data_IF_091370234884
#
_entry.id   IF_091370234884
#
_cell.length_a   1.000
_cell.length_b   1.000
_cell.length_c   1.000
_cell.angle_alpha   90.00
_cell.angle_beta   90.00
_cell.angle_gamma   90.00
#
_symmetry.space_group_name_H-M   'P 1'
#
loop_
_entity.id
_entity.type
_entity.pdbx_description
1 polymer ?
#
# COMPACT_ATOMS: atom_id res chain seq x y z
N UNK A 1 -15.05 -45.31 -26.28
CA UNK A 1 -16.37 -44.34 -25.40
C UNK A 1 -15.66 -43.78 -24.42
N UNK A 2 -15.31 -44.92 -23.04
CA UNK A 2 -14.59 -44.42 -22.02
C UNK A 2 -13.62 -43.50 -21.72
N UNK A 3 -12.74 -44.08 -22.86
CA UNK A 3 -11.40 -43.04 -22.65
C UNK A 3 -12.02 -41.86 -22.73
N UNK A 4 -12.53 -41.52 -23.38
CA UNK A 4 -13.06 -39.77 -23.95
C UNK A 4 -14.02 -38.71 -23.18
N UNK A 5 -14.59 -39.83 -22.36
CA UNK A 5 -15.31 -39.52 -21.44
C UNK A 5 -14.73 -38.90 -20.36
N UNK A 6 -13.63 -39.82 -19.69
CA UNK A 6 -12.37 -39.29 -18.47
C UNK A 6 -11.84 -38.15 -18.98
N UNK A 7 -11.16 -37.74 -20.34
CA UNK A 7 -10.45 -37.15 -20.83
C UNK A 7 -11.44 -35.62 -20.44
N UNK A 8 -12.53 -35.40 -21.06
CA UNK A 8 -13.34 -34.51 -20.98
C UNK A 8 -14.05 -33.82 -19.24
N UNK A 9 -13.74 -35.12 -18.32
CA UNK A 9 -13.79 -34.82 -17.24
C UNK A 9 -12.56 -33.91 -16.19
N UNK A 10 -11.79 -34.58 -17.00
CA UNK A 10 -10.22 -33.75 -16.72
C UNK A 10 -10.47 -32.02 -16.49
N UNK A 11 -10.81 -31.83 -17.95
CA UNK A 11 -10.82 -31.02 -18.48
C UNK A 11 -11.74 -29.88 -17.64
N UNK A 12 -13.01 -29.92 -17.02
CA UNK A 12 -13.18 -29.38 -16.33
C UNK A 12 -13.33 -28.91 -15.27
N UNK A 13 -12.21 -29.55 -14.48
CA UNK A 13 -11.48 -29.79 -13.17
C UNK A 13 -10.35 -28.29 -13.29
N UNK A 14 -9.69 -28.01 -14.32
CA UNK A 14 -8.87 -27.15 -14.49
C UNK A 14 -9.41 -25.70 -14.27
N UNK A 15 -10.50 -25.80 -14.48
CA UNK A 15 -11.33 -24.06 -14.69
C UNK A 15 -11.85 -23.72 -13.63
N UNK A 16 -11.54 -24.06 -12.25
CA UNK A 16 -12.04 -23.63 -11.00
C UNK A 16 -10.84 -23.51 -10.26
N UNK A 17 -10.07 -22.52 -10.34
CA UNK A 17 -9.60 -21.47 -9.08
C UNK A 17 -8.54 -20.56 -9.97
N UNK A 18 -9.07 -18.87 -10.42
CA UNK A 18 -8.31 -17.67 -10.32
C UNK A 18 -9.60 -17.30 -9.27
N UNK A 19 -9.98 -17.46 -7.97
CA UNK A 19 -10.55 -16.40 -7.09
C UNK A 19 -9.26 -15.71 -6.44
N UNK A 20 -9.36 -14.29 -7.09
CA UNK A 20 -8.77 -13.50 -6.79
C UNK A 20 -8.36 -13.03 -5.13
N UNK A 21 -7.35 -13.36 -4.72
CA UNK A 21 -7.11 -13.34 -3.43
C UNK A 21 -7.87 -11.52 -2.63
N UNK A 22 -8.99 -11.55 -2.11
CA UNK A 22 -8.91 -9.93 -1.63
C UNK A 22 -8.43 -10.42 0.05
N UNK A 23 -7.61 -9.54 -0.04
CA UNK A 23 -6.90 -9.29 1.29
C UNK A 23 -7.81 -8.39 1.87
N UNK A 24 -8.61 -8.82 3.20
CA UNK A 24 -8.60 -7.87 4.28
C UNK A 24 -8.11 -7.03 4.99
N UNK A 25 -7.54 -6.06 4.23
CA UNK A 25 -6.84 -5.53 5.21
C UNK A 25 -7.00 -4.56 6.61
N UNK A 26 -7.39 -5.28 7.50
CA UNK A 26 -7.75 -4.60 8.97
C UNK A 26 -6.78 -3.47 9.53
N UNK A 27 -6.75 -2.20 8.61
CA UNK A 27 -6.46 -1.09 9.16
C UNK A 27 -6.75 -0.67 10.65
N UNK A 28 -6.07 -0.04 11.36
CA UNK A 28 -6.52 0.93 12.25
C UNK A 28 -8.26 1.37 12.64
N UNK A 29 -9.02 1.14 13.40
CA UNK A 29 -10.63 2.18 13.47
C UNK A 29 -10.08 3.52 13.56
N UNK A 30 -10.45 3.67 12.87
CA UNK A 30 -10.61 5.76 12.89
C UNK A 30 -12.19 5.74 13.60
N UNK A 31 -11.97 6.61 14.30
CA UNK A 31 -13.43 6.24 15.55
C UNK A 31 -13.85 7.79 14.68
N UNK A 32 -14.41 8.23 13.72
CA UNK A 32 -15.00 9.07 13.19
C UNK A 32 -16.21 8.72 12.55
N UNK A 33 -17.67 9.39 12.37
CA UNK A 33 -18.37 8.81 11.56
C UNK A 33 -17.95 8.76 10.30
N UNK A 34 -17.93 7.60 9.84
CA UNK A 34 -17.29 7.32 8.65
C UNK A 34 -17.82 8.33 7.21
N UNK A 35 -19.15 8.56 7.51
CA UNK A 35 -19.88 9.45 7.10
C UNK A 35 -19.55 10.60 6.34
N UNK A 36 -18.59 11.11 7.63
CA UNK A 36 -18.03 12.86 7.90
C UNK A 36 -16.81 13.16 7.18
N UNK A 37 -16.07 11.78 7.05
CA UNK A 37 -14.64 11.87 6.51
C UNK A 37 -15.08 11.79 4.61
N UNK A 38 -15.95 11.35 4.63
CA UNK A 38 -16.38 11.25 3.15
C UNK A 38 -16.99 12.71 2.68
N UNK A 39 -17.93 13.27 3.46
CA UNK A 39 -18.52 14.49 3.13
C UNK A 39 -17.32 15.60 3.19
N UNK A 40 -16.47 15.98 4.32
CA UNK A 40 -15.71 16.97 4.40
C UNK A 40 -14.31 16.85 3.31
N UNK A 41 -14.09 15.98 2.99
CA UNK A 41 -12.99 15.68 2.25
C UNK A 41 -11.43 16.50 2.21
N UNK A 42 -11.61 16.61 3.91
CA UNK A 42 -10.17 17.78 4.29
C UNK A 42 -9.83 17.28 5.41
N UNK A 43 -9.24 15.87 5.56
CA UNK A 43 -8.73 15.27 6.50
C UNK A 43 -6.94 14.46 6.28
N UNK A 44 -6.07 14.24 7.15
CA UNK A 44 -4.83 13.60 7.24
C UNK A 44 -4.91 12.09 7.68
N UNK A 45 -4.13 11.09 7.80
CA UNK A 45 -3.72 9.95 8.26
C UNK A 45 -2.43 9.95 8.13
N UNK A 46 -2.00 10.16 9.70
CA UNK A 46 -0.47 9.50 10.11
C UNK A 46 -0.90 8.22 10.81
N UNK A 47 0.54 7.75 10.54
CA UNK A 47 1.12 6.32 10.97
C UNK A 47 2.30 6.60 11.46
N UNK A 48 1.93 5.61 12.88
CA UNK A 48 3.11 5.47 14.05
C UNK A 48 4.12 4.28 13.53
N UNK A 49 3.65 3.96 12.20
CA UNK A 49 4.36 1.83 11.97
C UNK A 49 4.04 1.97 10.83
N UNK A 50 5.02 1.60 9.59
CA UNK A 50 4.94 0.68 8.83
C UNK A 50 5.03 -0.50 8.53
N UNK A 51 4.47 -1.59 8.34
CA UNK A 51 4.87 -2.95 8.33
C UNK A 51 5.01 -3.33 6.24
N UNK A 52 6.13 -2.88 5.98
CA UNK A 52 6.78 -3.51 4.88
C UNK A 52 6.74 -5.21 4.76
N UNK A 53 6.70 -5.40 3.62
CA UNK A 53 7.07 -6.83 3.26
C UNK A 53 8.57 -7.25 3.29
N UNK A 54 8.67 -8.43 4.42
CA UNK A 54 10.10 -8.63 4.34
C UNK A 54 10.75 -9.02 3.18
N UNK A 55 11.83 -8.42 2.56
CA UNK A 55 12.85 -9.36 1.65
C UNK A 55 14.47 -9.52 1.93
N UNK A 56 14.95 -9.35 1.10
CA UNK A 56 16.29 -9.58 1.31
C UNK A 56 16.78 -8.52 1.58
N UNK A 57 16.19 -7.13 0.91
CA UNK A 57 16.69 -5.74 1.30
C UNK A 57 16.22 -4.97 2.65
N UNK A 58 15.24 -6.12 3.19
CA UNK A 58 14.92 -5.14 4.78
C UNK A 58 16.06 -6.34 5.45
N UNK A 59 16.55 -7.26 5.60
CA UNK A 59 17.44 -7.42 5.80
C UNK A 59 19.16 -7.18 6.54
N UNK A 60 19.21 -7.12 5.24
CA UNK A 60 20.38 -6.09 4.46
C UNK A 60 20.36 -4.72 5.49
N UNK A 61 18.77 -4.02 5.51
CA UNK A 61 19.04 -2.60 5.93
C UNK A 61 18.93 -3.00 7.25
N UNK A 62 18.19 -3.76 7.87
CA UNK A 62 18.73 -4.33 9.55
C UNK A 62 20.11 -4.64 10.11
N UNK A 63 21.10 -5.02 8.91
CA UNK A 63 22.94 -5.71 9.17
C UNK A 63 23.41 -4.34 9.61
N UNK A 64 23.14 -3.67 8.49
CA UNK A 64 23.91 -2.05 8.48
C UNK A 64 23.55 -1.11 9.45
N UNK A 65 22.17 -1.27 10.24
CA UNK A 65 21.95 -0.80 11.39
C UNK A 65 20.69 0.77 10.80
N UNK A 66 20.33 0.69 9.86
CA UNK A 66 19.22 1.73 9.18
C UNK A 66 18.35 1.76 9.41
N UNK A 67 17.50 0.71 10.69
CA UNK A 67 16.56 0.62 10.97
C UNK A 67 16.18 0.96 12.45
N UNK A 68 15.29 2.04 12.23
CA UNK A 68 14.89 2.79 13.68
C UNK A 68 14.78 2.17 14.80
N UNK A 69 15.62 2.63 16.20
CA UNK A 69 15.68 1.89 17.65
C UNK A 69 13.88 1.80 17.79
N UNK A 70 13.95 0.50 18.09
CA UNK A 70 12.66 0.38 18.55
C UNK A 70 11.81 -0.44 17.32
N UNK A 71 12.19 -0.80 16.12
CA UNK A 71 11.39 -0.86 15.14
C UNK A 71 12.28 -2.73 14.77
N UNK A 72 11.56 -3.58 13.87
CA UNK A 72 12.04 -4.74 13.12
C UNK A 72 11.52 -4.39 12.12
N UNK A 73 12.43 -5.50 11.16
CA UNK A 73 12.21 -5.50 9.59
C UNK A 73 10.76 -5.50 8.96
N UNK A 74 9.90 -6.34 9.82
CA UNK A 74 8.66 -6.42 9.44
C UNK A 74 7.71 -5.15 9.85
N UNK A 75 8.37 -4.57 10.98
CA UNK A 75 7.55 -2.70 11.46
C UNK A 75 8.19 -1.95 12.07
N UNK A 76 8.86 -0.91 11.15
CA UNK A 76 9.19 0.01 11.24
C UNK A 76 8.63 1.62 11.78
N UNK A 77 9.18 1.59 13.10
CA UNK A 77 8.42 3.05 13.57
C UNK A 77 8.45 4.65 12.57
N UNK A 78 7.82 4.80 12.65
CA UNK A 78 7.58 6.41 11.37
C UNK A 78 6.94 7.51 11.77
N UNK A 79 6.45 7.86 13.11
CA UNK A 79 5.66 8.48 13.44
C UNK A 79 6.51 9.47 13.99
N UNK A 80 7.57 9.58 14.31
CA UNK A 80 8.58 11.00 13.80
C UNK A 80 9.22 11.01 12.88
N UNK A 81 8.93 10.66 11.94
CA UNK A 81 9.20 11.31 10.56
C UNK A 81 8.06 11.89 10.06
N UNK A 82 8.15 13.01 8.94
CA UNK A 82 6.89 13.45 8.21
C UNK A 82 6.65 12.37 7.14
N UNK A 83 5.13 12.04 7.71
CA UNK A 83 4.63 10.91 7.04
C UNK A 83 2.94 11.29 6.82
N UNK A 84 2.43 11.06 5.37
CA UNK A 84 1.26 11.62 5.92
C UNK A 84 0.44 11.29 4.20
N UNK A 85 -0.84 10.70 4.59
CA UNK A 85 -1.58 11.06 3.69
C UNK A 85 -3.18 11.74 3.70
N UNK A 86 -3.48 13.20 2.61
CA UNK A 86 -4.08 13.79 2.74
C UNK A 86 -5.47 13.85 1.69
N UNK A 87 -6.45 14.09 2.05
CA UNK A 87 -7.35 14.59 1.14
C UNK A 87 -7.48 16.49 1.44
N UNK A 88 -7.92 17.13 0.38
CA UNK A 88 -8.14 18.29 0.65
C UNK A 88 -9.05 18.75 -0.54
N UNK A 89 -10.61 18.38 -0.36
CA UNK A 89 -11.25 18.81 -2.05
C UNK A 89 -10.91 17.55 -2.80
N UNK A 90 -10.58 17.43 -4.00
CA UNK A 90 -10.28 16.82 -5.24
C UNK A 90 -8.43 16.20 -5.05
N UNK A 91 -7.94 17.36 -4.34
CA UNK A 91 -6.46 17.12 -4.68
C UNK A 91 -6.04 15.91 -3.59
N UNK A 92 -4.65 15.27 -3.55
CA UNK A 92 -4.11 14.15 -2.58
C UNK A 92 -2.82 15.16 -1.86
N UNK A 93 -2.19 14.49 -1.11
CA UNK A 93 -0.69 15.04 -0.61
C UNK A 93 -0.60 13.70 -0.03
N UNK A 94 0.72 12.99 -0.48
CA UNK A 94 1.57 11.57 0.24
C UNK A 94 2.70 12.53 0.18
N UNK A 95 3.06 11.83 1.40
CA UNK A 95 4.50 11.55 1.68
C UNK A 95 4.86 10.75 3.00
N UNK A 96 5.25 9.69 2.44
CA UNK A 96 4.93 7.97 2.75
C UNK A 96 6.54 7.67 2.38
N UNK A 97 7.02 7.74 3.76
CA UNK A 97 8.42 6.41 3.59
C UNK A 97 8.13 5.61 2.65
N UNK A 98 8.97 4.65 2.10
CA UNK A 98 9.25 3.58 1.27
C UNK A 98 9.79 2.82 1.80
N UNK A 99 10.08 1.70 1.68
CA UNK A 99 10.72 0.33 2.54
C UNK A 99 10.81 -0.49 1.51
N UNK A 100 10.32 -0.44 0.51
CA UNK A 100 10.28 -2.13 -0.40
C UNK A 100 11.26 -1.63 -1.68
N UNK A 101 12.07 -3.09 -2.12
CA UNK A 101 12.35 -3.10 -3.15
C UNK A 101 12.01 -2.55 -4.80
N UNK A 102 13.02 -1.64 -5.34
CA UNK A 102 12.96 -1.09 -6.83
C UNK A 102 14.31 -2.00 -7.36
N UNK A 103 14.02 -2.22 -8.87
CA UNK A 103 14.71 -3.31 -9.70
C UNK A 103 15.71 -1.59 -10.21
N UNK A 104 15.17 -0.23 -10.08
CA UNK A 104 15.83 0.83 -10.68
C UNK A 104 17.31 1.36 -9.24
N UNK A 105 16.73 1.10 -8.65
CA UNK A 105 17.58 1.50 -6.78
C UNK A 105 19.05 0.74 -7.27
N UNK A 106 18.85 -0.65 -8.23
CA UNK A 106 20.03 -1.93 -8.09
C UNK A 106 21.29 -1.18 -9.34
N UNK A 107 20.46 -0.13 -10.17
CA UNK A 107 22.14 0.70 -11.09
C UNK A 107 22.86 1.84 -10.43
N UNK A 108 22.49 1.48 -9.18
CA UNK A 108 23.39 2.46 -8.46
C UNK A 108 23.86 1.59 -7.30
N UNK A 109 24.29 0.68 -7.10
CA UNK A 109 25.13 0.22 -5.89
C UNK A 109 26.47 0.84 -5.65
N UNK A 110 26.49 2.43 -6.51
CA UNK A 110 27.81 2.92 -5.65
C UNK A 110 27.51 4.63 -5.27
N UNK A 111 25.83 4.64 -5.29
CA UNK A 111 25.58 5.90 -5.01
C UNK A 111 25.05 5.96 -3.31
N UNK A 112 25.35 6.78 -2.38
CA UNK A 112 24.93 6.93 -1.02
C UNK A 112 23.39 7.15 -0.76
N UNK A 113 22.20 6.85 -1.65
CA UNK A 113 20.86 7.34 -1.98
C UNK A 113 20.32 6.44 -1.72
N UNK A 114 20.85 4.85 -1.81
CA UNK A 114 20.35 3.91 -1.50
C UNK A 114 19.75 4.32 0.09
N UNK A 115 20.48 4.85 1.10
CA UNK A 115 20.16 5.48 2.14
C UNK A 115 19.57 7.04 2.57
N UNK A 116 19.02 7.88 1.44
CA UNK A 116 18.02 8.49 2.00
C UNK A 116 16.92 8.07 1.48
N UNK A 117 15.94 7.69 3.28
CA UNK A 117 14.96 7.28 2.94
C UNK A 117 13.66 7.61 1.63
N UNK A 118 13.98 6.63 0.71
CA UNK A 118 12.91 6.94 -0.26
C UNK A 118 11.53 7.30 -0.02
N UNK A 119 11.26 8.10 -0.51
CA UNK A 119 9.79 8.58 -0.12
C UNK A 119 8.94 8.92 -1.15
N UNK A 120 7.55 8.42 -0.71
CA UNK A 120 6.63 8.36 -1.85
C UNK A 120 5.91 9.77 -1.86
N UNK A 121 6.60 10.85 -2.47
CA UNK A 121 5.51 12.23 -2.66
C UNK A 121 5.06 12.67 -3.64
N UNK A 122 4.02 13.08 -3.78
CA UNK A 122 2.77 13.47 -4.29
C UNK A 122 1.91 14.42 -4.06
N UNK A 123 1.83 15.51 -5.37
CA UNK A 123 0.57 16.82 -4.81
C UNK A 123 -0.10 16.51 -6.17
N UNK A 124 -1.06 16.66 -6.06
CA UNK A 124 -2.46 16.94 -6.86
C UNK A 124 -3.39 16.05 -6.93
N UNK A 125 -4.16 16.19 -8.31
CA UNK A 125 -5.21 15.04 -8.77
C UNK A 125 -4.99 14.08 -8.87
N UNK A 126 -5.82 13.07 -8.13
CA UNK A 126 -5.28 11.57 -8.64
C UNK A 126 -5.63 11.31 -9.80
N UNK A 127 -5.45 10.09 -10.82
CA UNK A 127 -6.08 9.41 -11.57
C UNK A 127 -7.31 8.92 -11.48
N UNK A 128 -7.55 8.49 -10.68
CA UNK A 128 -8.55 7.93 -9.78
C UNK A 128 -9.22 7.64 -8.38
N UNK A 129 -10.37 8.17 -7.66
CA UNK A 129 -10.48 8.49 -6.40
C UNK A 129 -11.55 7.82 -6.44
N UNK A 130 -11.70 6.37 -5.30
CA UNK A 130 -12.75 6.04 -5.29
C UNK A 130 -13.43 5.97 -3.75
N UNK A 131 -14.60 6.17 -3.44
CA UNK A 131 -14.65 6.39 -1.93
C UNK A 131 -16.08 5.69 -1.51
N UNK A 132 -16.27 4.62 -1.27
CA UNK A 132 -17.96 4.15 -0.97
C UNK A 132 -18.86 4.58 -0.10
N UNK A 133 -19.40 5.11 -0.02
CA UNK A 133 -20.48 5.49 1.12
C UNK A 133 -20.85 4.56 1.76
N UNK A 134 -20.66 4.15 3.36
CA UNK A 134 -20.51 2.84 4.20
C UNK A 134 -22.19 2.48 4.73
N UNK A 135 -22.59 1.60 4.72
CA UNK A 135 -23.85 1.18 5.21
C UNK A 135 -23.71 1.49 6.20
N UNK A 136 -24.98 1.56 7.48
CA UNK A 136 -25.03 1.64 8.94
C UNK A 136 -23.39 0.67 9.53
N UNK A 137 -22.69 1.24 10.08
CA UNK A 137 -21.71 0.20 10.74
C UNK A 137 -20.55 -0.45 9.46
N UNK A 138 -20.29 -0.07 8.46
CA UNK A 138 -19.39 -0.20 7.49
C UNK A 138 -18.21 0.66 7.44
N UNK A 139 -17.00 0.16 7.29
CA UNK A 139 -15.85 0.56 6.98
C UNK A 139 -15.93 1.34 5.83
N UNK A 140 -15.05 2.72 5.85
CA UNK A 140 -14.93 3.46 4.64
C UNK A 140 -13.74 2.75 4.09
N UNK A 141 -13.97 2.14 2.46
CA UNK A 141 -13.25 1.92 2.19
C UNK A 141 -12.64 2.71 1.00
N UNK A 142 -11.26 3.89 0.93
CA UNK A 142 -11.00 4.50 0.04
C UNK A 142 -9.32 3.92 -0.88
N UNK A 143 -9.95 3.60 -2.25
CA UNK A 143 -9.26 3.44 -3.01
C UNK A 143 -8.63 4.33 -3.70
N UNK A 144 -7.17 5.01 -4.36
CA UNK A 144 -6.61 6.03 -4.67
C UNK A 144 -5.82 5.86 -5.82
N UNK A 145 -5.75 5.59 -7.32
CA UNK A 145 -4.91 5.87 -7.88
C UNK A 145 -4.08 6.60 -8.25
N UNK A 146 -2.53 7.30 -8.03
CA UNK A 146 -2.06 8.32 -9.12
C UNK A 146 -0.49 7.63 -9.40
N UNK A 147 -0.49 8.70 -10.46
CA UNK A 147 0.90 8.49 -11.12
C UNK A 147 1.47 9.46 -11.09
N UNK A 148 3.06 9.05 -10.65
CA UNK A 148 4.55 10.31 -10.37
C UNK A 148 5.06 9.63 -11.18
N UNK A 149 5.81 10.66 -11.82
CA UNK A 149 6.47 9.96 -13.14
C UNK A 149 6.30 9.25 -14.21
N UNK A 150 6.93 8.27 -14.26
CA UNK A 150 6.55 6.68 -14.30
C UNK A 150 5.88 5.77 -14.34
N UNK A 151 6.01 6.36 -12.83
CA UNK A 151 5.64 5.07 -11.69
C UNK A 151 4.28 5.43 -10.86
N UNK A 152 3.30 4.29 -10.64
CA UNK A 152 1.66 4.01 -10.54
C UNK A 152 1.72 3.46 -9.23
N UNK A 153 0.87 4.50 -8.53
CA UNK A 153 0.59 4.50 -7.30
C UNK A 153 -0.44 3.79 -6.89
N UNK A 154 -1.29 2.69 -5.97
CA UNK A 154 -2.04 2.61 -5.43
C UNK A 154 -2.37 2.50 -3.95
N UNK A 155 -3.00 3.68 -2.93
CA UNK A 155 -3.35 3.59 -1.64
C UNK A 155 -4.83 2.60 -1.58
N UNK A 156 -4.91 2.02 -0.96
CA UNK A 156 -5.98 1.40 0.29
C UNK A 156 -5.82 1.58 1.34
N UNK A 157 -7.25 2.41 1.58
CA UNK A 157 -7.18 2.91 3.33
C UNK A 157 -8.63 2.85 3.27
#
# INVERSE_FOLDING_TARGET
>A
MKALFTLLCCAIILSSSCSSYRENVTYGKIELPATDLISYRDWDIRSDYAFPVADETAKLKTEIGYIPSGSTEDRIYIRQQKNYFKIKGDSIWVNLPYYGYSEKENDSVANSDIFENPTIQFVGLPDHLEMRKPKKNQVVNLKVDFTKDEDRYRALI
#
